data_IF_012726002776
#
_entry.id   IF_012726002776
#
_cell.length_a   1.000
_cell.length_b   1.000
_cell.length_c   1.000
_cell.angle_alpha   90.00
_cell.angle_beta   90.00
_cell.angle_gamma   90.00
#
_symmetry.space_group_name_H-M   'P 1'
#
loop_
_entity.id
_entity.type
_entity.pdbx_description
1 polymer ?
#
# COMPACT_ATOMS: atom_id res chain seq x y z
N UNK A 1 -28.12 2.95 -0.82
CA UNK A 1 -28.25 2.05 0.23
C UNK A 1 -27.65 1.82 1.06
N UNK A 2 -27.52 2.39 2.58
CA UNK A 2 -26.67 2.15 3.35
C UNK A 2 -26.32 0.77 3.64
N UNK A 3 -24.95 0.64 3.92
CA UNK A 3 -24.58 -0.60 4.68
C UNK A 3 -23.82 -0.86 6.22
N UNK A 4 -24.55 -1.44 6.65
CA UNK A 4 -24.57 -1.54 8.68
C UNK A 4 -23.66 -2.43 8.59
N UNK A 5 -22.34 -2.23 9.10
CA UNK A 5 -21.19 -3.23 9.78
C UNK A 5 -21.92 -2.97 11.29
N UNK A 6 -21.67 -4.42 12.13
CA UNK A 6 -21.60 -4.68 13.30
C UNK A 6 -20.53 -5.34 13.70
N UNK A 7 -19.79 -5.24 14.67
CA UNK A 7 -18.77 -6.22 15.23
C UNK A 7 -19.33 -7.32 16.60
N UNK A 8 -19.64 -8.22 16.35
CA UNK A 8 -20.17 -9.15 16.86
C UNK A 8 -19.41 -9.41 18.39
N UNK A 9 -18.13 -9.49 18.14
CA UNK A 9 -17.20 -9.81 19.44
C UNK A 9 -16.46 -9.11 19.59
N UNK A 10 -16.66 -7.57 19.42
CA UNK A 10 -15.67 -6.41 19.93
C UNK A 10 -16.93 -5.16 19.77
N UNK A 11 -18.61 -5.23 19.95
CA UNK A 11 -19.42 -4.36 19.99
C UNK A 11 -18.54 -2.67 19.60
N UNK A 12 -19.10 -1.75 19.22
CA UNK A 12 -18.80 -0.30 18.49
C UNK A 12 -17.54 -0.46 18.65
N UNK A 13 -16.04 -1.21 18.58
CA UNK A 13 -14.94 -1.37 17.71
C UNK A 13 -14.58 -1.52 16.64
N UNK A 14 -13.75 -0.83 15.81
CA UNK A 14 -13.04 -1.43 14.69
C UNK A 14 -12.64 -2.98 14.73
N UNK A 15 -13.42 -3.26 13.57
CA UNK A 15 -13.17 -4.90 13.70
C UNK A 15 -11.59 -5.20 13.62
N UNK A 16 -11.04 -6.24 13.99
CA UNK A 16 -9.60 -6.79 14.25
C UNK A 16 -9.65 -7.78 13.41
N UNK A 17 -8.97 -8.94 12.91
CA UNK A 17 -8.50 -9.91 12.71
C UNK A 17 -8.99 -10.91 13.57
N UNK A 18 -10.22 -11.82 12.98
CA UNK A 18 -11.04 -12.75 13.57
C UNK A 18 -11.81 -12.33 14.07
N UNK A 19 -12.40 -11.12 14.42
CA UNK A 19 -13.59 -10.84 14.36
C UNK A 19 -15.16 -11.51 13.89
N UNK A 20 -16.26 -11.75 14.67
CA UNK A 20 -17.32 -11.93 13.72
C UNK A 20 -18.43 -10.54 13.60
N UNK A 21 -18.34 -10.42 12.13
CA UNK A 21 -18.83 -9.39 11.66
C UNK A 21 -20.36 -9.87 11.21
N UNK A 22 -21.56 -9.01 11.26
CA UNK A 22 -22.47 -9.00 10.88
C UNK A 22 -22.68 -7.89 9.89
N UNK A 23 -22.92 -7.48 8.69
CA UNK A 23 -23.31 -6.64 7.83
C UNK A 23 -24.61 -6.85 7.03
N UNK A 24 -25.20 -5.92 7.51
CA UNK A 24 -26.54 -5.40 6.93
C UNK A 24 -26.82 -4.84 5.23
N UNK A 25 -27.40 -5.03 4.73
CA UNK A 25 -27.05 -5.03 3.03
C UNK A 25 -28.99 -4.67 3.05
N UNK A 26 -29.59 -3.48 2.72
CA UNK A 26 -30.96 -3.82 2.80
C UNK A 26 -31.66 -4.31 3.46
N UNK A 27 -32.21 -6.01 2.90
CA UNK A 27 -32.35 -7.27 3.75
C UNK A 27 -31.75 -8.31 3.61
N UNK A 28 -30.64 -7.67 2.94
CA UNK A 28 -29.48 -9.31 3.50
C UNK A 28 -28.69 -9.20 4.40
N UNK A 29 -28.49 -9.82 5.08
CA UNK A 29 -27.32 -10.03 6.70
C UNK A 29 -26.39 -11.05 6.12
N UNK A 30 -25.33 -10.77 6.36
CA UNK A 30 -24.13 -11.81 6.10
C UNK A 30 -23.34 -11.75 7.28
N UNK A 31 -22.85 -13.27 8.03
CA UNK A 31 -22.02 -13.07 8.51
C UNK A 31 -20.92 -13.73 8.09
N UNK A 32 -19.66 -13.29 8.98
CA UNK A 32 -17.77 -13.62 8.32
C UNK A 32 -17.11 -13.20 9.67
N UNK A 33 -16.37 -13.84 9.46
CA UNK A 33 -14.98 -13.45 10.33
C UNK A 33 -14.27 -12.19 9.63
N UNK A 34 -13.85 -11.41 9.98
CA UNK A 34 -13.25 -9.99 9.76
C UNK A 34 -11.79 -10.93 9.39
N UNK A 35 -11.57 -10.40 8.42
CA UNK A 35 -9.73 -10.99 7.78
C UNK A 35 -9.45 -9.69 7.51
N UNK A 36 -8.09 -9.33 8.28
CA UNK A 36 -7.39 -7.73 8.22
C UNK A 36 -6.78 -8.49 6.86
N UNK A 37 -6.45 -7.39 5.75
CA UNK A 37 -5.63 -7.26 4.69
C UNK A 37 -4.42 -7.54 5.37
N UNK A 38 -3.22 -8.72 4.98
CA UNK A 38 -2.04 -8.74 5.64
C UNK A 38 -1.05 -7.99 5.15
N UNK A 39 -1.70 -6.74 3.81
CA UNK A 39 -0.75 -5.71 3.32
C UNK A 39 -0.63 -4.86 4.16
N UNK A 40 0.72 -4.53 4.76
CA UNK A 40 0.97 -3.26 5.39
C UNK A 40 1.22 -2.39 4.58
N UNK A 41 1.60 -0.54 5.54
CA UNK A 41 1.73 0.34 4.41
C UNK A 41 3.00 0.22 4.06
N UNK A 42 4.06 -0.66 4.44
CA UNK A 42 5.27 -1.08 4.42
C UNK A 42 5.43 -1.68 2.78
N UNK A 43 4.28 -2.86 2.38
CA UNK A 43 4.15 -3.57 1.64
C UNK A 43 3.75 -2.90 0.15
N UNK A 44 2.99 -1.76 0.95
CA UNK A 44 2.27 -1.37 -0.27
C UNK A 44 3.83 0.32 -1.15
N UNK A 45 4.02 0.67 0.13
CA UNK A 45 5.44 1.23 0.02
C UNK A 45 6.34 0.49 -0.73
N UNK A 46 7.06 -0.60 -0.50
CA UNK A 46 8.01 -1.30 -1.47
C UNK A 46 7.10 -1.82 -2.85
N UNK A 47 5.81 -1.88 -2.70
CA UNK A 47 5.51 -2.20 -4.41
C UNK A 47 5.33 -0.89 -4.91
N UNK A 48 5.21 0.29 -4.36
CA UNK A 48 5.28 1.51 -5.36
C UNK A 48 6.64 1.95 -5.67
N UNK A 49 7.60 1.18 -4.99
CA UNK A 49 9.08 1.72 -4.96
C UNK A 49 9.65 0.62 -6.36
N UNK A 50 8.82 -0.68 -6.56
CA UNK A 50 9.14 -1.70 -7.14
C UNK A 50 8.70 -1.20 -8.69
N UNK A 51 7.42 -0.61 -8.56
CA UNK A 51 6.82 0.02 -9.86
C UNK A 51 7.72 1.14 -10.34
N UNK A 52 7.95 2.21 -9.73
CA UNK A 52 8.82 3.37 -10.02
C UNK A 52 10.50 3.02 -10.43
N UNK A 53 10.81 2.09 -9.53
CA UNK A 53 12.34 1.35 -10.34
C UNK A 53 12.22 0.28 -11.64
N UNK A 54 10.62 0.03 -11.87
CA UNK A 54 10.28 -0.86 -13.51
C UNK A 54 10.11 0.48 -14.08
N UNK A 55 9.37 1.76 -13.70
CA UNK A 55 9.15 2.77 -14.66
C UNK A 55 10.08 3.33 -15.01
N UNK A 56 11.16 3.79 -14.55
CA UNK A 56 12.35 4.45 -14.62
C UNK A 56 13.80 3.82 -15.27
N UNK A 57 13.51 2.38 -15.21
CA UNK A 57 14.93 1.46 -15.89
C UNK A 57 15.03 1.86 -17.05
N UNK A 58 14.33 2.18 -18.08
CA UNK A 58 14.60 2.61 -19.31
C UNK A 58 15.70 4.05 -19.68
N UNK A 59 14.72 4.53 -18.86
CA UNK A 59 15.94 6.04 -18.41
C UNK A 59 17.09 6.41 -18.31
N UNK A 60 17.73 5.18 -17.32
CA UNK A 60 18.64 5.16 -16.91
C UNK A 60 19.18 3.79 -17.41
N UNK A 61 19.40 2.95 -18.69
CA UNK A 61 19.62 2.01 -19.12
C UNK A 61 20.52 2.74 -20.77
N UNK A 62 19.53 3.65 -21.02
CA UNK A 62 19.83 4.49 -22.76
C UNK A 62 20.81 5.45 -22.62
N UNK A 63 21.67 5.33 -22.92
CA UNK A 63 23.26 6.16 -22.66
C UNK A 63 22.80 7.69 -23.22
N UNK A 64 21.95 7.62 -24.23
CA UNK A 64 21.26 9.40 -24.61
C UNK A 64 20.05 9.85 -24.19
N UNK A 65 19.52 8.91 -23.10
CA UNK A 65 18.31 9.44 -22.46
C UNK A 65 18.54 11.18 -22.15
N UNK A 66 17.42 11.99 -22.50
CA UNK A 66 17.23 13.03 -21.87
C UNK A 66 17.36 13.15 -20.27
N UNK A 67 18.35 13.98 -19.51
CA UNK A 67 18.80 13.85 -18.18
C UNK A 67 18.94 12.09 -17.22
N UNK A 68 19.62 11.83 -17.93
CA UNK A 68 19.62 10.15 -17.68
C UNK A 68 20.00 9.93 -16.32
N UNK A 69 21.28 10.90 -16.02
CA UNK A 69 22.23 11.35 -14.64
C UNK A 69 21.39 11.22 -13.75
N UNK A 70 19.69 12.16 -13.82
CA UNK A 70 18.75 12.65 -12.85
C UNK A 70 18.37 11.26 -12.55
N UNK A 71 17.75 10.38 -13.14
CA UNK A 71 17.69 8.82 -13.33
C UNK A 71 18.19 8.22 -12.44
N UNK A 72 19.68 8.21 -12.67
CA UNK A 72 20.49 7.16 -12.06
C UNK A 72 20.59 7.47 -10.79
N UNK A 73 20.51 9.19 -10.09
CA UNK A 73 20.46 9.48 -8.66
C UNK A 73 18.87 9.11 -8.08
N UNK A 74 18.12 9.41 -8.66
CA UNK A 74 16.53 8.93 -8.19
C UNK A 74 16.44 7.58 -7.97
N UNK A 75 16.86 6.75 -8.94
CA UNK A 75 17.05 5.02 -8.89
C UNK A 75 17.84 4.53 -7.19
N UNK A 76 19.11 5.54 -7.17
CA UNK A 76 19.62 5.10 -6.05
C UNK A 76 19.10 5.08 -4.98
N UNK A 77 18.11 7.06 -4.32
CA UNK A 77 17.05 7.08 -3.66
C UNK A 77 15.88 6.01 -2.99
N UNK A 78 15.51 5.87 -4.26
CA UNK A 78 14.30 4.64 -4.66
C UNK A 78 15.24 3.06 -3.95
N UNK A 79 16.32 2.64 -3.87
CA UNK A 79 16.40 1.53 -3.45
C UNK A 79 17.05 1.84 -1.54
N UNK A 80 17.61 2.70 -1.78
CA UNK A 80 17.91 3.14 -0.08
C UNK A 80 16.60 3.73 0.61
N UNK A 81 15.43 3.82 -0.08
CA UNK A 81 14.29 4.40 0.38
C UNK A 81 13.86 3.21 1.84
N UNK A 82 13.74 2.19 1.60
CA UNK A 82 13.10 1.31 2.63
C UNK A 82 14.86 1.25 3.67
N UNK A 83 15.18 1.80 3.49
CA UNK A 83 16.38 1.59 5.06
C UNK A 83 16.46 2.99 5.90
N UNK A 84 16.26 3.66 5.29
CA UNK A 84 15.92 5.42 5.66
C UNK A 84 14.72 6.20 6.51
N UNK A 85 14.86 6.44 7.19
CA UNK A 85 13.66 7.00 8.54
C UNK A 85 12.55 7.30 7.52
N UNK A 86 12.68 7.94 7.07
CA UNK A 86 11.69 8.48 5.55
C UNK A 86 10.43 7.62 5.31
N UNK A 87 10.83 5.89 5.26
CA UNK A 87 10.27 5.14 4.85
C UNK A 87 8.84 4.70 5.51
N UNK A 88 7.74 4.02 5.59
CA UNK A 88 7.22 4.19 4.26
C UNK A 88 6.74 5.64 3.72
N UNK A 89 6.78 6.72 4.81
CA UNK A 89 5.73 7.87 4.74
C UNK A 89 6.07 8.53 3.49
N UNK A 90 7.05 8.98 3.26
CA UNK A 90 8.26 10.22 2.60
C UNK A 90 8.40 9.47 1.59
N UNK A 91 7.86 8.98 0.35
CA UNK A 91 8.80 8.88 -1.44
C UNK A 91 9.82 9.86 -1.89
N UNK A 92 10.58 9.30 -2.71
CA UNK A 92 11.68 9.94 -2.65
C UNK A 92 10.84 10.58 -4.14
N UNK A 93 11.24 11.97 -4.77
CA UNK A 93 11.16 12.66 -6.26
C UNK A 93 12.41 12.75 -7.05
N UNK A 94 11.65 13.11 -8.20
CA UNK A 94 12.86 13.03 -9.35
C UNK A 94 12.65 14.74 -10.03
#
# INVERSE_FOLDING_TARGET
MSKTIVNLTNPGKDPVDGDEIEERQGSLTINYTYLKSSETEDDKARFWRDMELKNTDPMASIPDWPNRDKYLAYRTKLRDWPSTSDFPDTKPTL
#
